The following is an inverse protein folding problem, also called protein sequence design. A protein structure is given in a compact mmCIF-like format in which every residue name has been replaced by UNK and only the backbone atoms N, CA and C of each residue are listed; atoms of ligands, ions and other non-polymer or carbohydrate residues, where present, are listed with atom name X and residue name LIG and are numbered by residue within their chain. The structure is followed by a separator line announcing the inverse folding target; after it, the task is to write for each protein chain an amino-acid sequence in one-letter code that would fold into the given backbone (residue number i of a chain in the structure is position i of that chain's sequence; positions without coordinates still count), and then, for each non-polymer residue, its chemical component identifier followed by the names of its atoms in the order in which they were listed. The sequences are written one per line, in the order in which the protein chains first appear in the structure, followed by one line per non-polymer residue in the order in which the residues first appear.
data_IF_185018403241
#
_entry.id   IF_185018403241
#
_cell.length_a   1.000
_cell.length_b   1.000
_cell.length_c   1.000
_cell.angle_alpha   90.00
_cell.angle_beta   90.00
_cell.angle_gamma   90.00
#
_symmetry.space_group_name_H-M   'P 1'
#
loop_
_entity.id
_entity.type
_entity.pdbx_description
1 polymer ?
#
# COMPACT_ATOMS: atom_id res chain seq x y z
N UNK A 1 1.57 4.84 -7.03
CA UNK A 1 2.17 3.49 -6.57
C UNK A 1 1.92 4.04 -5.08
N UNK A 2 1.36 3.01 -4.44
CA UNK A 2 1.24 3.04 -2.31
C UNK A 2 1.01 1.90 -2.11
N UNK A 3 0.78 1.38 -0.69
CA UNK A 3 0.57 0.55 -0.23
C UNK A 3 -1.42 0.61 -0.05
N UNK A 4 -1.67 -0.80 0.14
CA UNK A 4 -3.42 -0.70 0.20
C UNK A 4 -3.64 0.47 0.95
N UNK A 5 -3.42 0.84 2.25
CA UNK A 5 -3.85 1.82 2.88
C UNK A 5 -3.70 3.40 2.11
N UNK A 6 -3.02 3.91 0.99
CA UNK A 6 -3.00 4.86 0.28
C UNK A 6 -1.11 5.38 0.65
N UNK A 7 -0.71 4.66 1.86
CA UNK A 7 0.70 5.21 1.70
C UNK A 7 1.66 4.81 0.77
N UNK A 8 2.97 6.22 0.47
CA UNK A 8 4.05 5.67 -0.31
C UNK A 8 4.74 4.84 -0.14
N UNK A 9 5.48 3.47 -0.60
CA UNK A 9 5.75 2.71 -0.38
C UNK A 9 7.12 2.79 -0.06
N UNK A 10 7.29 2.32 1.04
CA UNK A 10 8.91 2.34 1.88
C UNK A 10 9.70 1.10 1.62
N UNK A 11 10.53 1.41 0.75
CA UNK A 11 11.96 -0.37 0.20
C UNK A 11 12.49 -0.60 1.11
N UNK A 12 12.81 0.14 1.83
CA UNK A 12 13.95 0.78 2.76
C UNK A 12 13.73 -0.01 4.35
N UNK A 13 11.96 -0.35 4.64
CA UNK A 13 11.38 -0.86 5.46
C UNK A 13 11.71 -2.18 6.16
N UNK A 14 11.98 -2.60 5.38
CA UNK A 14 11.99 -4.15 5.05
C UNK A 14 14.36 -4.23 5.39
N UNK A 15 14.50 -4.45 6.70
CA UNK A 15 15.74 -4.65 7.30
C UNK A 15 15.92 -6.14 7.37
N UNK A 16 17.30 -6.91 7.17
CA UNK A 16 17.91 -8.00 6.89
C UNK A 16 17.04 -8.40 8.49
N UNK A 17 16.48 -9.50 8.49
CA UNK A 17 16.55 -10.43 10.22
C UNK A 17 14.87 -9.94 10.64
N UNK A 18 14.15 -9.33 10.17
CA UNK A 18 12.89 -9.11 10.67
C UNK A 18 11.73 -10.42 9.96
N UNK A 19 11.10 -10.83 10.97
CA UNK A 19 10.15 -11.99 10.29
C UNK A 19 8.50 -11.29 9.85
N UNK A 20 8.55 -9.82 9.66
CA UNK A 20 7.22 -9.11 9.83
C UNK A 20 7.66 -8.04 7.77
N UNK A 21 7.17 -8.68 7.09
CA UNK A 21 7.11 -8.52 5.93
C UNK A 21 5.95 -6.92 5.65
N UNK A 22 6.94 -5.89 4.89
CA UNK A 22 6.48 -4.41 4.94
C UNK A 22 6.25 -3.86 3.53
N UNK A 23 4.68 -3.87 3.19
CA UNK A 23 3.74 -3.14 3.78
C UNK A 23 3.00 -4.55 4.38
N UNK A 24 2.76 -4.05 5.57
CA UNK A 24 1.92 -4.66 6.67
C UNK A 24 0.34 -5.08 5.45
N UNK A 25 -0.02 -6.07 5.27
CA UNK A 25 -1.74 -5.70 4.60
C UNK A 25 -1.28 -5.45 2.92
N UNK A 26 -0.13 -5.71 2.23
CA UNK A 26 -0.32 -5.85 1.32
C UNK A 26 -0.20 -4.07 0.23
N UNK A 27 0.13 -4.56 -1.16
CA UNK A 27 0.12 -3.54 -1.95
C UNK A 27 -0.90 -3.46 -2.80
N UNK A 28 -1.33 -1.99 -3.30
CA UNK A 28 -2.45 -1.54 -4.38
C UNK A 28 -1.56 -1.60 -5.83
N UNK A 29 -1.56 -2.81 -6.99
CA UNK A 29 -1.70 -1.96 -8.20
C UNK A 29 -2.44 -1.39 -9.02
N UNK A 30 -2.52 -0.71 -9.72
CA UNK A 30 -3.27 -0.39 -10.40
C UNK A 30 -3.10 0.54 -12.05
N UNK A 31 -3.82 0.86 -12.82
CA UNK A 31 -3.90 1.77 -13.72
C UNK A 31 -3.96 2.80 -13.23
N UNK A 32 -2.70 4.20 -13.73
CA UNK A 32 -2.29 5.25 -13.03
C UNK A 32 -3.91 6.35 -13.43
N UNK A 33 -4.09 5.74 -14.37
CA UNK A 33 -5.24 7.10 -14.32
C UNK A 33 -6.62 6.68 -13.46
N UNK A 34 -6.80 5.44 -12.67
CA UNK A 34 -8.12 5.20 -11.83
C UNK A 34 -7.00 5.10 -10.34
N UNK A 35 -6.14 5.02 -10.38
CA UNK A 35 -5.41 5.27 -9.11
C UNK A 35 -5.61 5.71 -8.00
N UNK A 36 -6.09 7.13 -7.35
CA UNK A 36 -6.64 7.84 -6.90
C UNK A 36 -8.04 7.55 -6.65
N UNK A 37 -8.57 7.65 -7.77
CA UNK A 37 -9.89 6.85 -7.13
C UNK A 37 -10.20 5.45 -6.31
N UNK A 38 -9.62 4.64 -6.77
CA UNK A 38 -9.57 3.50 -5.96
C UNK A 38 -9.17 3.37 -4.68
N UNK A 39 -8.31 4.24 -4.15
CA UNK A 39 -7.39 4.90 -3.18
C UNK A 39 -8.48 5.13 -2.59
N UNK A 40 -9.25 6.02 -2.67
CA UNK A 40 -10.41 6.80 -2.05
C UNK A 40 -11.62 5.98 -1.38
N UNK A 41 -11.76 4.47 -2.04
CA UNK A 41 -12.79 3.48 -2.04
C UNK A 41 -12.53 2.88 -1.37
N UNK A 42 -10.80 2.25 -1.37
CA UNK A 42 -10.39 1.28 -0.25
C UNK A 42 -9.73 2.05 1.12
N UNK A 43 -9.68 2.90 1.20
CA UNK A 43 -9.61 3.58 2.43
C UNK A 43 -11.09 4.02 3.09
N UNK A 44 -12.47 4.33 2.40
CA UNK A 44 -13.61 4.80 3.16
C UNK A 44 -14.20 3.55 3.23
N UNK A 45 -13.92 2.05 2.93
CA UNK A 45 -13.99 0.70 3.39
C UNK A 45 -13.41 0.78 4.24
N UNK A 46 -12.57 0.61 4.49
CA UNK A 46 -11.57 0.12 5.42
C UNK A 46 -11.65 0.56 6.79
N UNK A 47 -11.88 -0.49 7.96
CA UNK A 47 -12.50 -0.24 8.96
C UNK A 47 -11.05 -0.04 10.09
#
# INVERSE_FOLDING_TARGET
TCDWSGKPLDFGADLTGRRIIYPSGGVLATNGALHDKLVEMVSANYK
#
